data_IF_940944427893
#
_entry.id   IF_940944427893
#
_cell.length_a   1.000
_cell.length_b   1.000
_cell.length_c   1.000
_cell.angle_alpha   90.00
_cell.angle_beta   90.00
_cell.angle_gamma   90.00
#
_symmetry.space_group_name_H-M   'P 1'
#
loop_
_entity.id
_entity.type
_entity.pdbx_description
1 polymer ?
#
# COMPACT_ATOMS: atom_id res chain seq x y z
N UNK A 1 61.54 21.87 67.05
CA UNK A 1 61.62 23.14 66.20
C UNK A 1 60.72 22.99 65.08
N UNK A 2 60.47 24.84 65.16
CA UNK A 2 59.82 24.98 63.66
C UNK A 2 59.02 24.23 62.91
N UNK A 3 57.45 24.40 62.48
CA UNK A 3 56.80 25.31 61.76
C UNK A 3 56.78 25.13 60.57
N UNK A 4 56.04 25.24 59.61
CA UNK A 4 54.18 26.16 59.59
C UNK A 4 53.61 26.23 58.27
N UNK A 5 52.61 25.53 58.91
CA UNK A 5 51.53 26.53 58.12
C UNK A 5 50.13 26.91 57.18
N UNK A 6 49.27 25.86 57.24
CA UNK A 6 48.05 26.90 57.32
C UNK A 6 47.55 27.04 55.70
N UNK A 7 46.54 26.47 54.62
CA UNK A 7 45.35 26.93 54.69
C UNK A 7 44.25 26.04 54.47
N UNK A 8 43.03 25.84 55.43
CA UNK A 8 42.08 26.54 55.85
C UNK A 8 41.00 26.75 55.07
N UNK A 9 39.87 26.84 55.09
CA UNK A 9 38.60 27.57 54.50
C UNK A 9 37.41 25.75 54.36
N UNK A 10 36.81 25.63 56.07
CA UNK A 10 35.82 26.05 56.49
C UNK A 10 34.50 26.62 55.47
N UNK A 11 33.42 26.28 55.83
CA UNK A 11 32.33 25.28 57.00
C UNK A 11 31.12 25.43 56.51
N UNK A 12 30.50 24.66 57.57
CA UNK A 12 29.08 24.59 58.11
C UNK A 12 27.98 24.66 57.06
N UNK A 13 26.68 23.40 57.22
CA UNK A 13 26.55 23.12 58.21
C UNK A 13 25.43 21.83 58.01
N UNK A 14 25.79 20.93 59.24
CA UNK A 14 24.66 20.20 59.43
C UNK A 14 23.62 20.44 59.88
N UNK A 15 22.32 19.92 59.21
CA UNK A 15 21.14 19.39 60.16
C UNK A 15 20.55 17.91 59.66
N UNK A 16 20.41 16.92 60.51
CA UNK A 16 20.23 16.00 60.50
C UNK A 16 18.54 16.19 61.03
N UNK A 17 17.33 15.67 60.56
CA UNK A 17 16.29 15.09 60.86
C UNK A 17 15.43 14.22 60.00
N UNK A 18 15.34 13.21 61.28
CA UNK A 18 14.19 11.96 60.63
C UNK A 18 12.82 12.27 60.10
N UNK A 19 12.40 12.07 59.20
CA UNK A 19 11.31 11.05 59.17
C UNK A 19 11.02 10.33 57.74
N UNK A 20 9.85 9.29 57.69
CA UNK A 20 9.32 8.93 56.52
C UNK A 20 9.69 8.34 55.64
N UNK A 21 9.85 6.74 55.72
CA UNK A 21 9.77 5.73 54.47
C UNK A 21 8.65 5.96 53.03
N UNK A 22 8.88 7.33 52.30
CA UNK A 22 7.93 7.28 51.07
C UNK A 22 8.78 6.06 50.28
N UNK A 23 8.24 5.60 49.99
CA UNK A 23 8.36 4.32 48.62
C UNK A 23 7.93 5.61 47.69
N UNK A 24 8.56 6.16 47.10
CA UNK A 24 8.24 6.49 45.70
C UNK A 24 8.50 5.93 44.65
N UNK A 25 8.09 4.24 44.74
CA UNK A 25 7.88 3.84 43.58
C UNK A 25 6.69 4.63 43.08
N UNK A 26 7.06 5.58 42.61
CA UNK A 26 5.48 5.99 41.56
C UNK A 26 5.60 5.08 40.72
N UNK A 27 3.99 4.66 40.73
CA UNK A 27 3.29 3.35 39.89
C UNK A 27 3.01 4.34 38.71
N UNK A 28 4.08 4.34 37.77
CA UNK A 28 4.39 4.69 36.22
C UNK A 28 4.03 3.30 35.56
N UNK A 29 2.35 3.40 35.82
CA UNK A 29 1.63 2.15 34.47
C UNK A 29 2.77 2.56 33.52
N UNK A 30 2.98 1.75 32.87
CA UNK A 30 3.25 1.13 31.64
C UNK A 30 2.92 2.05 30.52
N UNK A 31 2.92 3.30 30.02
CA UNK A 31 1.94 3.58 28.94
C UNK A 31 2.29 2.76 27.44
N UNK A 32 2.98 2.16 27.41
CA UNK A 32 3.73 1.16 26.50
C UNK A 32 2.15 -0.10 26.64
N UNK A 33 2.29 -0.88 28.26
CA UNK A 33 1.29 -2.04 28.13
C UNK A 33 -0.33 -1.41 27.96
N UNK A 34 -0.58 -0.34 28.25
CA UNK A 34 -1.99 0.55 27.92
C UNK A 34 -1.66 0.48 26.37
N UNK A 35 -1.10 1.28 25.57
CA UNK A 35 -1.22 1.10 24.25
C UNK A 35 -1.07 -0.55 23.46
N UNK A 36 -0.27 -1.73 24.02
CA UNK A 36 -0.58 -2.90 23.79
C UNK A 36 -1.94 -3.31 23.53
N UNK A 37 -2.27 -3.36 25.14
CA UNK A 37 -4.05 -3.84 25.69
C UNK A 37 -5.07 -2.77 24.92
N UNK A 38 -4.57 -2.10 24.82
CA UNK A 38 -5.83 -0.88 23.56
C UNK A 38 -5.69 -1.76 21.99
N UNK A 39 -4.30 -1.86 21.59
CA UNK A 39 -4.81 -2.87 20.33
C UNK A 39 -4.87 -4.08 20.46
N UNK A 40 -4.73 -4.78 21.11
CA UNK A 40 -5.53 -5.80 21.59
C UNK A 40 -6.82 -6.19 21.28
N UNK A 41 -6.93 -4.96 22.39
CA UNK A 41 -8.68 -5.05 22.45
C UNK A 41 -9.45 -4.30 21.34
N UNK A 42 -9.03 -3.74 20.99
CA UNK A 42 -9.34 -3.20 18.96
C UNK A 42 -9.06 -4.69 18.28
N UNK A 43 -8.08 -5.64 18.49
CA UNK A 43 -7.77 -6.52 16.96
C UNK A 43 -8.85 -7.70 17.67
N UNK A 44 -9.27 -8.20 19.14
CA UNK A 44 -10.21 -9.10 19.50
C UNK A 44 -11.60 -8.58 19.66
N UNK A 45 -12.12 -7.29 19.32
CA UNK A 45 -13.40 -6.71 19.52
C UNK A 45 -13.99 -6.75 20.61
N UNK A 46 -13.04 -6.61 21.53
CA UNK A 46 -13.57 -6.64 23.08
C UNK A 46 -14.16 -4.91 23.57
N UNK A 47 -14.85 -4.50 23.15
CA UNK A 47 -15.06 -3.05 22.84
C UNK A 47 -15.51 -2.14 24.43
N UNK A 48 -15.81 -3.26 25.74
CA UNK A 48 -16.24 -3.13 26.74
C UNK A 48 -14.89 -2.73 27.52
N UNK A 49 -13.97 -3.17 27.28
CA UNK A 49 -12.29 -3.29 27.88
C UNK A 49 -11.74 -1.90 27.44
N UNK A 50 -11.89 -2.00 25.92
CA UNK A 50 -11.77 -1.01 25.42
C UNK A 50 -11.79 0.55 25.62
N UNK A 51 -12.97 0.69 26.52
CA UNK A 51 -14.11 2.38 27.06
C UNK A 51 -13.11 2.53 28.49
N UNK A 52 -12.20 1.17 28.99
CA UNK A 52 -11.54 1.28 30.54
C UNK A 52 -10.36 2.24 30.35
N UNK A 53 -9.85 2.38 28.77
CA UNK A 53 -8.40 2.66 28.62
C UNK A 53 -8.79 3.87 28.00
N UNK A 54 -10.00 4.39 27.76
CA UNK A 54 -9.87 5.85 27.24
C UNK A 54 -10.64 6.77 28.30
N UNK A 55 -10.58 8.18 28.13
CA UNK A 55 -11.32 9.54 28.89
C UNK A 55 -12.70 9.40 28.30
N UNK A 56 -13.42 10.00 28.45
CA UNK A 56 -14.56 10.06 28.54
C UNK A 56 -15.06 11.11 27.26
N UNK A 57 -13.94 12.02 26.91
CA UNK A 57 -13.82 12.90 25.87
C UNK A 57 -12.95 12.43 24.66
N UNK A 58 -12.83 10.86 24.23
CA UNK A 58 -11.98 10.39 23.61
C UNK A 58 -11.70 11.23 22.11
N UNK A 59 -10.68 11.88 21.62
CA UNK A 59 -10.30 12.51 20.48
C UNK A 59 -9.81 11.46 19.38
N UNK A 60 -10.32 10.95 18.49
CA UNK A 60 -9.56 10.17 17.23
C UNK A 60 -9.45 11.17 16.18
N UNK A 61 -8.46 10.98 15.81
CA UNK A 61 -8.57 12.04 14.63
C UNK A 61 -7.23 11.51 13.51
N UNK A 62 -7.82 10.96 12.06
CA UNK A 62 -6.83 10.89 11.11
C UNK A 62 -6.55 12.19 10.16
N UNK A 63 -5.15 12.05 10.03
CA UNK A 63 -4.30 13.36 9.00
C UNK A 63 -4.96 12.06 7.31
N UNK A 64 -5.21 12.94 6.60
CA UNK A 64 -5.05 12.63 5.20
C UNK A 64 -4.37 13.66 4.69
N UNK A 65 -3.36 13.02 3.78
CA UNK A 65 -2.77 14.36 2.63
C UNK A 65 -4.11 13.91 1.20
N UNK A 66 -4.83 14.91 0.72
CA UNK A 66 -5.29 14.92 -0.07
C UNK A 66 -4.57 15.48 -1.76
N UNK A 67 -4.22 14.12 -2.33
CA UNK A 67 -3.67 14.60 -3.50
C UNK A 67 -4.03 15.52 -5.09
N UNK A 68 -5.39 15.68 -4.83
CA UNK A 68 -6.21 16.45 -5.52
C UNK A 68 -5.87 17.74 -5.66
N UNK A 69 -6.42 18.40 -4.96
CA UNK A 69 -6.41 19.90 -4.43
C UNK A 69 -5.96 20.56 -3.53
N UNK A 70 -4.46 21.23 -3.42
CA UNK A 70 -4.80 22.02 -1.55
C UNK A 70 -4.49 20.97 -0.51
N UNK A 71 -2.93 21.51 0.39
CA UNK A 71 -2.83 21.07 1.31
C UNK A 71 -4.07 20.66 2.32
N UNK A 72 -4.93 20.33 2.50
CA UNK A 72 -6.01 20.32 3.26
C UNK A 72 -6.41 18.57 4.11
N UNK A 73 -5.58 19.54 5.45
CA UNK A 73 -5.85 18.09 6.12
C UNK A 73 -7.50 18.15 7.11
N UNK A 74 -7.75 16.76 6.49
CA UNK A 74 -9.30 16.47 7.03
C UNK A 74 -9.00 15.72 8.04
N UNK A 75 -10.00 16.40 9.51
CA UNK A 75 -9.57 15.73 10.52
C UNK A 75 -11.05 15.16 10.59
N UNK A 76 -11.20 13.43 10.61
CA UNK A 76 -12.49 12.73 11.29
C UNK A 76 -12.41 12.48 12.52
N UNK A 77 -13.12 13.42 12.81
CA UNK A 77 -13.27 13.22 14.66
C UNK A 77 -14.58 12.02 14.90
N UNK A 78 -14.36 10.63 15.52
CA UNK A 78 -14.88 9.99 16.25
C UNK A 78 -15.18 10.28 17.37
N UNK A 79 -16.35 10.09 18.20
CA UNK A 79 -16.42 10.32 19.15
C UNK A 79 -17.52 8.94 19.75
N UNK A 80 -16.92 8.19 19.18
CA UNK A 80 -16.86 6.75 19.69
C UNK A 80 -16.58 6.03 18.57
N UNK A 81 -16.07 4.70 18.59
CA UNK A 81 -15.61 3.82 17.11
C UNK A 81 -16.06 3.11 16.69
N UNK A 82 -17.22 3.94 15.95
CA UNK A 82 -17.98 3.24 14.81
C UNK A 82 -16.97 2.57 13.79
N UNK A 83 -16.14 1.73 14.30
CA UNK A 83 -15.40 0.57 13.59
C UNK A 83 -16.32 -0.24 12.71
N UNK A 84 -16.77 0.52 11.23
CA UNK A 84 -17.47 0.03 10.28
C UNK A 84 -17.10 -1.57 9.81
N UNK A 85 -17.29 -2.72 9.98
CA UNK A 85 -16.52 -4.00 9.57
C UNK A 85 -15.57 -3.89 8.21
N UNK A 86 -14.89 -3.93 8.47
CA UNK A 86 -13.83 -3.76 7.40
C UNK A 86 -12.80 -5.05 8.39
N UNK A 87 -12.63 -6.15 7.10
CA UNK A 87 -11.58 -7.66 7.49
C UNK A 87 -10.08 -6.51 7.62
N UNK A 88 -9.52 -5.72 8.31
CA UNK A 88 -8.06 -5.15 8.57
C UNK A 88 -7.64 -6.33 9.61
N UNK A 89 -6.51 -6.18 9.23
CA UNK A 89 -5.36 -6.83 10.16
C UNK A 89 -4.32 -5.56 10.07
N UNK A 90 -3.83 -5.09 11.77
CA UNK A 90 -3.27 -4.38 12.23
C UNK A 90 -1.88 -4.96 12.68
N UNK A 91 -0.83 -4.75 12.34
CA UNK A 91 0.59 -5.16 12.69
C UNK A 91 1.26 -4.32 13.63
N UNK A 92 1.72 -3.89 14.40
CA UNK A 92 2.65 -3.04 15.18
C UNK A 92 4.28 -3.52 14.70
N UNK A 93 4.81 -2.68 14.49
CA UNK A 93 6.53 -2.78 13.33
C UNK A 93 7.30 -1.94 14.52
N UNK A 94 6.94 -1.28 14.92
CA UNK A 94 7.59 -0.09 15.52
C UNK A 94 7.00 0.50 16.78
N UNK A 95 7.66 1.00 17.83
CA UNK A 95 6.56 1.53 19.70
C UNK A 95 8.12 1.93 19.83
N UNK A 96 7.28 3.11 20.95
CA UNK A 96 8.16 3.98 21.13
C UNK A 96 7.23 5.31 22.10
N UNK A 97 8.03 5.65 22.92
CA UNK A 97 7.21 6.13 24.19
C UNK A 97 8.16 8.10 24.46
N UNK A 98 7.78 9.19 24.36
CA UNK A 98 7.83 10.25 25.37
C UNK A 98 7.50 10.25 26.04
N UNK A 99 7.68 11.07 27.27
CA UNK A 99 7.11 12.01 28.21
C UNK A 99 5.50 12.30 28.44
N UNK A 100 5.14 12.24 27.20
CA UNK A 100 3.59 12.37 27.32
C UNK A 100 2.59 11.85 26.04
N UNK A 101 3.22 11.05 25.39
CA UNK A 101 3.11 10.31 24.70
C UNK A 101 3.28 8.91 24.49
N UNK A 102 2.95 7.93 23.06
CA UNK A 102 3.03 6.77 22.80
C UNK A 102 3.34 6.85 21.48
N UNK A 103 3.93 6.18 20.89
CA UNK A 103 3.37 6.24 18.82
C UNK A 103 3.55 4.63 19.10
N UNK A 104 3.24 4.51 17.44
CA UNK A 104 3.58 2.60 17.17
C UNK A 104 3.65 3.23 15.93
N UNK A 105 4.29 2.54 14.84
CA UNK A 105 4.12 2.51 13.36
C UNK A 105 3.30 0.82 13.04
N UNK A 106 2.48 1.08 12.02
CA UNK A 106 1.42 0.00 12.40
C UNK A 106 1.15 -0.16 10.55
N UNK A 107 1.58 -1.55 10.38
CA UNK A 107 1.21 -2.06 8.99
C UNK A 107 -0.36 -2.44 8.76
N UNK A 108 -0.63 -1.81 8.25
CA UNK A 108 -2.09 -2.56 7.96
C UNK A 108 -2.12 -3.58 6.47
N UNK A 109 -3.26 -4.52 6.93
CA UNK A 109 -3.77 -5.66 5.49
C UNK A 109 -4.62 -5.46 5.32
N UNK A 110 -5.09 -5.68 4.19
CA UNK A 110 -6.65 -5.81 3.46
C UNK A 110 -6.42 -7.06 3.12
N UNK A 111 -7.55 -7.74 2.88
CA UNK A 111 -7.66 -9.26 2.81
C UNK A 111 -7.07 -9.27 1.21
N UNK A 112 -7.39 -8.48 0.48
CA UNK A 112 -6.44 -8.83 -0.94
C UNK A 112 -5.11 -8.39 -1.06
N UNK A 113 -4.30 -7.98 0.03
CA UNK A 113 -2.81 -7.44 0.06
C UNK A 113 -2.19 -8.72 0.96
N UNK A 114 -3.10 -9.89 0.99
CA UNK A 114 -2.46 -11.17 1.49
C UNK A 114 -3.14 -11.94 0.46
N UNK A 115 -3.85 -11.86 -0.07
CA UNK A 115 -4.15 -12.85 -1.34
C UNK A 115 -2.92 -12.77 -2.47
N UNK A 116 -2.56 -11.40 -2.79
CA UNK A 116 -1.99 -10.96 -3.84
C UNK A 116 -0.50 -10.09 -3.73
N UNK A 117 -0.38 -10.65 -2.71
CA UNK A 117 1.14 -10.96 -1.53
C UNK A 117 2.17 -9.90 -1.99
N UNK A 118 1.11 -8.63 -1.56
CA UNK A 118 1.98 -6.86 -2.09
C UNK A 118 2.98 -6.72 -0.97
N UNK A 119 4.21 -6.73 -1.48
CA UNK A 119 5.37 -6.45 -0.27
C UNK A 119 5.52 -4.77 0.21
N UNK A 120 4.67 -3.44 -0.50
CA UNK A 120 5.09 -2.63 -0.32
C UNK A 120 3.52 -2.09 0.71
N UNK A 121 3.36 -2.53 1.61
CA UNK A 121 2.36 -2.72 2.62
C UNK A 121 3.03 -0.98 2.88
N UNK A 122 1.25 -0.47 3.16
CA UNK A 122 0.91 0.66 4.07
C UNK A 122 1.24 0.86 5.10
N UNK A 123 1.76 1.49 5.70
CA UNK A 123 2.63 1.72 6.96
C UNK A 123 1.62 3.50 7.82
N UNK A 124 1.02 3.28 8.55
CA UNK A 124 0.42 4.38 9.57
C UNK A 124 1.24 4.52 10.59
N UNK A 125 1.83 5.63 11.33
CA UNK A 125 2.37 6.20 12.12
C UNK A 125 0.71 6.95 13.24
N UNK A 126 0.87 6.30 14.47
CA UNK A 126 -0.37 6.39 15.37
C UNK A 126 0.43 6.76 16.68
N UNK A 127 0.10 7.56 17.07
CA UNK A 127 0.77 8.41 18.21
C UNK A 127 -0.55 8.52 19.30
N UNK A 128 -0.41 8.32 20.39
CA UNK A 128 -1.65 8.19 21.88
C UNK A 128 -1.16 9.06 22.79
N UNK A 129 -1.99 9.88 22.72
CA UNK A 129 -1.71 11.38 24.17
C UNK A 129 -2.51 10.20 25.22
N UNK A 130 -1.64 10.92 26.36
CA UNK A 130 -2.57 10.53 27.87
C UNK A 130 -2.69 11.50 29.16
N UNK A 131 -3.56 11.41 29.35
CA UNK A 131 -4.19 12.15 30.81
C UNK A 131 -3.79 10.79 31.77
N UNK A 132 -2.54 10.76 32.51
CA UNK A 132 -2.49 10.27 33.49
C UNK A 132 -3.18 8.67 33.16
N UNK A 133 -3.22 7.48 33.38
CA UNK A 133 -2.81 6.28 32.73
C UNK A 133 -4.37 6.18 31.71
N UNK A 134 -4.68 7.32 31.19
CA UNK A 134 -5.32 7.21 30.17
C UNK A 134 -5.44 7.46 28.65
N UNK A 135 -5.94 7.03 27.79
CA UNK A 135 -5.65 7.63 26.29
C UNK A 135 -6.93 8.75 26.07
N UNK A 136 -6.54 9.99 25.96
CA UNK A 136 -6.96 11.33 25.78
C UNK A 136 -6.96 11.24 24.01
N UNK A 137 -6.34 11.14 23.49
CA UNK A 137 -6.27 11.38 22.11
C UNK A 137 -5.74 10.08 21.17
N UNK A 138 -5.85 10.11 19.97
CA UNK A 138 -5.27 9.50 19.33
C UNK A 138 -5.21 10.56 17.41
N UNK A 139 -4.08 10.36 17.12
CA UNK A 139 -3.07 11.11 15.87
C UNK A 139 -2.91 9.80 15.29
N UNK A 140 -3.57 9.87 14.14
CA UNK A 140 -3.10 9.18 12.71
C UNK A 140 -2.43 9.77 11.64
N UNK A 141 -0.97 9.89 11.48
CA UNK A 141 0.28 10.61 10.71
C UNK A 141 0.50 9.86 10.03
N UNK A 142 0.77 10.33 8.48
CA UNK A 142 1.23 9.63 7.43
C UNK A 142 1.45 8.25 7.20
N UNK A 143 0.36 8.33 5.62
CA UNK A 143 0.81 6.79 5.40
C UNK A 143 1.92 6.79 4.73
N UNK A 144 3.00 6.19 5.33
CA UNK A 144 4.68 5.87 5.14
C UNK A 144 4.13 4.53 3.95
N UNK A 145 5.12 5.06 2.62
CA UNK A 145 4.66 4.22 1.51
C UNK A 145 3.54 3.88 0.60
N UNK A 146 2.68 5.12 0.61
CA UNK A 146 1.53 4.76 0.25
C UNK A 146 1.36 4.90 -1.32
N UNK A 147 2.03 5.89 -2.02
CA UNK A 147 2.80 5.60 -3.15
C UNK A 147 3.04 4.52 -4.20
N UNK A 148 4.00 3.67 -3.16
CA UNK A 148 4.31 2.40 -3.71
C UNK A 148 3.61 1.62 -3.45
N UNK A 149 2.24 1.34 -2.38
CA UNK A 149 2.31 1.00 -2.15
C UNK A 149 0.81 0.90 -3.85
N UNK A 150 0.35 2.02 -3.61
CA UNK A 150 -1.08 1.91 -4.83
C UNK A 150 0.06 1.33 -6.36
N UNK A 151 1.08 1.96 -6.20
CA UNK A 151 1.79 1.03 -7.96
C UNK A 151 1.75 -0.56 -7.75
N UNK A 152 2.20 -1.11 -6.64
CA UNK A 152 2.53 -2.35 -6.49
C UNK A 152 0.90 -2.82 -7.07
N UNK A 153 -0.26 -2.24 -6.67
CA UNK A 153 -1.66 -2.55 -6.03
C UNK A 153 -2.51 -2.60 -7.64
N UNK A 154 -1.98 -1.88 -8.26
CA UNK A 154 -2.18 -1.32 -9.89
C UNK A 154 -1.70 -2.34 -10.38
N UNK A 155 -0.38 -2.50 -10.32
CA UNK A 155 0.02 -3.71 -11.33
C UNK A 155 -0.05 -5.02 -10.79
N UNK A 156 -0.48 -5.54 -9.53
CA UNK A 156 -0.59 -6.52 -9.19
C UNK A 156 -2.60 -6.44 -9.58
N UNK A 157 -3.17 -5.48 -9.90
CA UNK A 157 -4.81 -5.51 -9.58
C UNK A 157 -4.97 -6.05 -11.66
N UNK A 158 -4.06 -4.77 -11.79
CA UNK A 158 -4.14 -5.13 -13.48
C UNK A 158 -4.07 -6.73 -14.34
N UNK A 159 -3.00 -7.24 -13.85
CA UNK A 159 -2.96 -8.31 -14.04
C UNK A 159 -4.03 -9.31 -13.67
N UNK A 160 -4.06 -9.34 -12.45
CA UNK A 160 -5.91 -10.13 -12.10
C UNK A 160 -6.59 -10.11 -12.99
N UNK A 161 -7.00 -8.62 -13.15
CA UNK A 161 -8.06 -8.08 -14.30
C UNK A 161 -7.49 -9.22 -15.55
N UNK A 162 -6.56 -8.64 -16.10
CA UNK A 162 -6.42 -9.59 -17.15
C UNK A 162 -6.82 -11.15 -16.98
N UNK A 163 -6.36 -11.65 -16.30
CA UNK A 163 -6.94 -13.15 -16.03
C UNK A 163 -8.30 -13.35 -16.22
N UNK A 164 -9.07 -12.37 -15.25
CA UNK A 164 -10.69 -12.78 -15.35
C UNK A 164 -11.08 -12.20 -16.53
N UNK A 165 -10.63 -11.49 -17.17
CA UNK A 165 -11.48 -11.02 -18.62
C UNK A 165 -10.72 -11.99 -19.62
N UNK A 166 -9.88 -12.81 -19.42
CA UNK A 166 -9.86 -14.27 -20.04
C UNK A 166 -10.34 -14.99 -20.03
N UNK A 167 -10.64 -15.76 -18.38
CA UNK A 167 -11.47 -16.69 -17.98
C UNK A 167 -12.63 -16.30 -17.72
N UNK A 168 -13.39 -15.52 -17.56
CA UNK A 168 -14.61 -15.10 -17.56
C UNK A 168 -15.91 -14.04 -18.56
N UNK A 169 -14.40 -13.42 -19.60
CA UNK A 169 -15.01 -12.61 -20.13
C UNK A 169 -15.84 -12.70 -21.44
N UNK A 170 -16.10 -13.37 -21.92
CA UNK A 170 -17.18 -13.61 -22.95
C UNK A 170 -18.65 -14.15 -21.90
N UNK A 171 -18.60 -15.13 -20.93
CA UNK A 171 -19.45 -14.79 -19.80
C UNK A 171 -20.12 -13.62 -19.03
N UNK A 172 -19.58 -12.79 -19.03
CA UNK A 172 -19.49 -11.18 -18.35
C UNK A 172 -20.41 -10.39 -19.63
N UNK A 173 -19.48 -10.37 -20.62
CA UNK A 173 -20.38 -9.37 -22.10
C UNK A 173 -21.52 -9.46 -22.02
N UNK A 174 -22.08 -10.56 -21.72
CA UNK A 174 -23.25 -11.01 -21.92
C UNK A 174 -24.77 -10.74 -21.03
N UNK A 175 -23.99 -10.23 -19.47
CA UNK A 175 -24.73 -9.61 -18.32
C UNK A 175 -24.73 -7.98 -18.78
N UNK A 176 -26.26 -7.47 -18.52
CA UNK A 176 -26.32 -6.04 -18.31
C UNK A 176 -25.28 -5.34 -17.69
N UNK A 177 -25.23 -4.05 -17.85
CA UNK A 177 -24.36 -2.74 -16.42
C UNK A 177 -24.40 -3.63 -15.10
N UNK A 178 -25.47 -2.82 -15.08
CA UNK A 178 -25.70 -3.85 -13.40
C UNK A 178 -25.41 -4.80 -13.12
N UNK A 179 -25.73 -5.90 -13.44
CA UNK A 179 -25.50 -7.41 -13.38
C UNK A 179 -24.23 -7.39 -13.68
N UNK A 180 -23.73 -7.01 -14.23
CA UNK A 180 -21.97 -7.00 -14.31
C UNK A 180 -21.35 -6.90 -12.97
N UNK A 181 -21.97 -5.46 -12.59
CA UNK A 181 -21.24 -4.55 -11.62
C UNK A 181 -21.47 -5.73 -10.53
N UNK A 182 -22.08 -6.03 -10.46
CA UNK A 182 -23.51 -6.49 -8.83
C UNK A 182 -22.62 -7.62 -9.06
N UNK A 183 -22.22 -9.15 -10.22
CA UNK A 183 -21.37 -9.85 -10.48
C UNK A 183 -19.77 -9.67 -10.18
N UNK A 184 -19.32 -8.96 -10.54
CA UNK A 184 -18.00 -8.52 -10.03
C UNK A 184 -17.33 -8.06 -8.55
N UNK A 185 -18.61 -7.29 -7.94
CA UNK A 185 -18.57 -7.03 -6.19
C UNK A 185 -18.79 -7.97 -5.63
N UNK A 186 -19.98 -9.02 -5.96
CA UNK A 186 -19.60 -10.04 -5.29
C UNK A 186 -18.57 -11.33 -5.29
N UNK A 187 -18.01 -11.60 -6.48
CA UNK A 187 -17.09 -12.54 -6.91
C UNK A 187 -14.97 -11.55 -6.89
N UNK A 188 -15.55 -10.70 -6.86
CA UNK A 188 -14.01 -10.20 -6.53
C UNK A 188 -12.78 -10.59 -6.25
N UNK A 189 -13.18 -11.02 -4.57
CA UNK A 189 -12.40 -11.82 -3.55
C UNK A 189 -12.40 -13.51 -4.59
N UNK A 190 -12.93 -14.10 -4.74
CA UNK A 190 -12.78 -15.08 -5.33
C UNK A 190 -12.04 -14.94 -6.38
N UNK A 191 -11.83 -14.37 -7.70
CA UNK A 191 -11.44 -14.40 -8.58
C UNK A 191 -9.88 -14.17 -8.07
N UNK A 192 -9.54 -12.88 -7.31
CA UNK A 192 -8.19 -12.83 -7.14
C UNK A 192 -7.81 -13.92 -6.10
N UNK A 193 -8.34 -14.54 -5.48
CA UNK A 193 -7.89 -16.54 -5.03
C UNK A 193 -8.10 -17.22 -5.57
N UNK A 194 -8.48 -17.00 -7.03
CA UNK A 194 -8.10 -18.14 -8.04
C UNK A 194 -7.12 -17.19 -8.63
N UNK A 195 -6.69 -15.94 -9.01
CA UNK A 195 -5.72 -15.94 -9.66
C UNK A 195 -4.44 -16.00 -8.68
N UNK A 196 -4.07 -15.52 -7.72
CA UNK A 196 -3.30 -16.45 -6.37
C UNK A 196 -2.76 -17.96 -6.33
N UNK A 197 -3.30 -18.63 -6.60
CA UNK A 197 -3.16 -19.83 -7.49
C UNK A 197 -2.43 -20.10 -8.48
N UNK A 198 -2.42 -19.02 -9.20
CA UNK A 198 -1.49 -19.59 -10.38
C UNK A 198 -0.32 -20.07 -10.45
N UNK A 199 0.31 -20.45 -11.09
CA UNK A 199 1.60 -20.83 -11.33
C UNK A 199 2.73 -19.54 -11.39
N UNK A 200 4.01 -19.61 -10.82
CA UNK A 200 4.73 -18.54 -11.09
C UNK A 200 5.30 -18.35 -12.78
N UNK A 201 4.71 -19.12 -13.93
CA UNK A 201 4.60 -18.97 -14.87
C UNK A 201 3.34 -18.44 -15.65
N UNK A 202 2.40 -18.56 -15.29
CA UNK A 202 0.79 -17.91 -15.46
C UNK A 202 0.62 -16.79 -15.09
N UNK A 203 1.48 -16.61 -13.57
CA UNK A 203 1.17 -15.05 -13.78
C UNK A 203 1.71 -14.12 -14.18
N UNK A 204 3.77 -14.70 -14.44
CA UNK A 204 3.94 -13.99 -15.66
C UNK A 204 3.54 -13.75 -16.62
N UNK A 205 3.04 -14.39 -17.04
CA UNK A 205 2.32 -14.21 -19.00
C UNK A 205 1.08 -13.38 -18.30
N UNK A 206 0.50 -12.94 -17.28
CA UNK A 206 -0.66 -12.19 -17.26
C UNK A 206 0.17 -10.65 -17.38
N UNK A 207 1.25 -11.20 -15.80
CA UNK A 207 2.10 -9.59 -16.07
C UNK A 207 2.65 -9.17 -17.78
N UNK A 208 3.60 -9.47 -18.21
CA UNK A 208 3.31 -9.05 -19.53
C UNK A 208 2.20 -8.75 -20.76
N UNK A 209 1.29 -9.64 -20.39
CA UNK A 209 0.07 -9.16 -21.20
C UNK A 209 -0.72 -7.52 -20.63
N UNK A 210 -0.28 -7.34 -19.13
CA UNK A 210 -1.11 -5.95 -18.82
C UNK A 210 -0.06 -5.03 -19.05
N UNK A 211 1.36 -5.26 -19.48
CA UNK A 211 2.19 -4.36 -19.74
C UNK A 211 1.87 -3.92 -21.30
N UNK A 212 1.88 -4.96 -22.13
CA UNK A 212 1.37 -5.23 -23.29
C UNK A 212 -0.13 -3.81 -23.92
N UNK A 213 -1.19 -4.37 -22.61
CA UNK A 213 -2.13 -3.79 -22.78
C UNK A 213 -2.80 -2.30 -23.72
N UNK A 214 -2.89 -1.71 -24.58
CA UNK A 214 -2.97 -0.48 -24.72
C UNK A 214 -2.20 0.03 -26.17
N UNK A 215 -1.77 0.98 -26.38
CA UNK A 215 -1.53 2.02 -27.45
C UNK A 215 0.44 2.04 -27.47
N UNK A 216 0.72 1.60 -28.46
CA UNK A 216 1.99 1.89 -28.31
C UNK A 216 2.85 2.78 -29.74
N UNK A 217 3.47 3.91 -30.06
CA UNK A 217 3.55 4.64 -30.61
C UNK A 217 5.36 4.81 -30.36
N UNK A 218 5.94 4.64 -32.19
CA UNK A 218 6.82 4.61 -32.42
C UNK A 218 7.07 6.22 -32.80
N UNK A 219 8.12 6.86 -32.57
CA UNK A 219 8.52 8.07 -33.96
C UNK A 219 9.22 7.46 -34.92
N UNK A 220 10.56 6.42 -34.50
CA UNK A 220 11.54 5.72 -34.97
C UNK A 220 11.25 5.11 -36.27
N UNK A 221 10.36 4.32 -35.92
CA UNK A 221 9.89 3.22 -36.83
C UNK A 221 9.27 3.98 -38.34
N UNK A 222 9.60 3.67 -39.43
CA UNK A 222 9.11 4.49 -40.53
C UNK A 222 7.90 3.63 -41.25
N UNK A 223 7.86 2.20 -40.60
CA UNK A 223 6.52 1.38 -41.79
C UNK A 223 5.28 1.03 -40.32
N UNK A 224 6.12 0.97 -39.04
CA UNK A 224 4.73 0.76 -38.00
C UNK A 224 5.09 1.71 -37.02
N UNK A 225 4.34 2.76 -37.50
CA UNK A 225 4.05 4.04 -36.34
C UNK A 225 3.37 3.66 -34.87
N UNK A 226 2.54 2.90 -34.80
CA UNK A 226 1.68 2.54 -33.96
C UNK A 226 1.00 1.35 -33.65
N UNK A 227 1.17 0.68 -32.41
CA UNK A 227 0.63 -0.82 -32.27
C UNK A 227 -0.38 -0.37 -31.43
N UNK A 228 -1.65 -1.42 -31.20
CA UNK A 228 -2.65 -1.25 -30.09
C UNK A 228 -2.86 -2.67 -29.77
N UNK A 229 -2.24 -2.91 -28.65
CA UNK A 229 -2.77 -4.63 -28.31
C UNK A 229 -3.86 -4.24 -27.60
N UNK A 230 -4.93 -5.23 -28.09
CA UNK A 230 -5.80 -5.92 -27.18
C UNK A 230 -6.55 -7.22 -27.19
N UNK A 231 -6.69 -7.22 -25.93
CA UNK A 231 -7.30 -8.99 -25.16
C UNK A 231 -5.97 -9.75 -25.13
N UNK A 232 -5.97 -11.28 -25.57
CA UNK A 232 -4.91 -12.13 -25.06
C UNK A 232 -3.90 -12.32 -25.83
N UNK A 233 -4.46 -12.13 -27.47
CA UNK A 233 -3.47 -12.49 -28.58
C UNK A 233 -3.64 -11.27 -29.88
N UNK A 234 -4.77 -10.05 -29.47
CA UNK A 234 -4.94 -9.42 -30.30
C UNK A 234 -3.59 -7.78 -30.68
N UNK A 235 -3.28 -7.60 -31.68
CA UNK A 235 -2.61 -6.45 -31.91
C UNK A 235 -3.08 -5.95 -32.97
N UNK A 236 -3.55 -4.63 -33.18
CA UNK A 236 -4.08 -3.79 -34.54
C UNK A 236 -2.31 -2.66 -34.47
N UNK A 237 -2.28 -3.16 -36.10
CA UNK A 237 -1.04 -2.54 -36.49
C UNK A 237 -1.53 -1.16 -37.62
N UNK A 238 -1.77 -0.53 -37.32
CA UNK A 238 -1.66 1.06 -37.78
C UNK A 238 -0.67 1.14 -39.36
N UNK A 239 -1.34 1.64 -40.08
CA UNK A 239 -0.60 2.01 -41.05
C UNK A 239 0.01 3.60 -40.77
N UNK A 240 1.15 4.34 -41.85
CA UNK A 240 1.95 5.44 -41.06
C UNK A 240 1.40 6.43 -42.00
N UNK A 241 0.60 5.98 -43.05
CA UNK A 241 0.27 7.21 -44.11
C UNK A 241 -1.70 7.51 -44.16
N UNK A 242 -2.11 6.25 -43.94
CA UNK A 242 -3.56 6.26 -43.99
C UNK A 242 -3.89 6.34 -42.26
N UNK A 243 -3.64 6.07 -41.83
CA UNK A 243 -3.92 5.14 -40.15
C UNK A 243 -5.17 4.24 -39.99
N UNK A 244 -4.88 3.48 -40.86
CA UNK A 244 -5.57 2.24 -41.32
C UNK A 244 -5.46 1.13 -40.38
N UNK A 245 -6.24 0.71 -39.49
CA UNK A 245 -5.75 -0.25 -38.61
C UNK A 245 -5.83 -1.84 -38.99
N UNK A 246 -4.84 -2.65 -38.92
CA UNK A 246 -5.00 -4.05 -39.29
C UNK A 246 -4.86 -5.09 -37.99
N UNK A 247 -5.83 -5.91 -37.82
CA UNK A 247 -6.10 -6.28 -36.71
C UNK A 247 -5.06 -8.25 -36.88
N UNK A 248 -4.28 -8.06 -36.50
CA UNK A 248 -3.72 -9.55 -36.61
C UNK A 248 -3.50 -10.01 -34.85
N UNK A 249 -2.15 -10.93 -35.06
CA UNK A 249 -2.15 -11.65 -33.94
C UNK A 249 -0.60 -11.57 -33.42
N UNK A 250 -0.33 -11.95 -31.71
CA UNK A 250 0.39 -12.01 -31.33
C UNK A 250 0.94 -13.14 -30.59
N UNK A 251 2.25 -13.64 -30.24
CA UNK A 251 2.77 -14.85 -29.35
C UNK A 251 3.82 -13.87 -28.42
N UNK A 252 3.60 -14.37 -27.04
CA UNK A 252 4.63 -13.96 -26.02
C UNK A 252 5.51 -15.26 -26.20
N UNK A 253 6.72 -14.99 -26.55
CA UNK A 253 8.26 -15.84 -26.19
C UNK A 253 9.42 -15.43 -25.55
N UNK A 254 9.00 -15.43 -23.80
CA UNK A 254 9.79 -15.24 -23.07
C UNK A 254 9.72 -13.32 -23.00
N UNK A 255 10.90 -12.71 -23.24
CA UNK A 255 11.07 -11.30 -23.09
C UNK A 255 11.01 -10.77 -24.44
N UNK A 256 10.16 -11.23 -25.82
CA UNK A 256 10.15 -10.74 -26.91
C UNK A 256 8.36 -11.27 -26.90
N UNK A 257 8.25 -10.36 -28.01
CA UNK A 257 6.68 -10.34 -28.76
C UNK A 257 6.80 -10.68 -29.95
N UNK A 258 6.02 -11.64 -30.65
CA UNK A 258 6.31 -12.07 -32.04
C UNK A 258 4.85 -11.48 -33.17
N UNK A 259 4.82 -10.72 -33.49
CA UNK A 259 3.27 -10.25 -33.79
C UNK A 259 4.08 -10.80 -35.37
N UNK A 260 2.29 -11.65 -35.96
CA UNK A 260 2.56 -12.20 -37.02
C UNK A 260 1.85 -11.15 -38.73
N UNK A 261 2.27 -11.54 -39.49
CA UNK A 261 2.25 -10.83 -40.35
C UNK A 261 2.52 -11.47 -42.00
N UNK A 262 1.77 -10.95 -42.79
CA UNK A 262 1.33 -11.28 -44.04
C UNK A 262 2.85 -11.51 -44.88
N UNK A 263 4.00 -11.31 -44.56
CA UNK A 263 5.09 -11.14 -45.21
C UNK A 263 6.34 -12.34 -44.07
N UNK A 264 6.27 -11.34 -43.03
CA UNK A 264 7.42 -11.80 -42.07
C UNK A 264 6.72 -11.23 -40.24
N UNK A 265 7.00 -12.49 -39.56
CA UNK A 265 7.08 -11.75 -38.01
C UNK A 265 8.09 -10.70 -37.63
N UNK A 266 6.88 -9.46 -36.95
CA UNK A 266 7.92 -8.15 -36.28
C UNK A 266 8.04 -8.92 -35.07
N UNK A 267 9.31 -8.59 -34.70
CA UNK A 267 9.90 -9.18 -33.29
C UNK A 267 10.41 -7.91 -32.48
N UNK A 268 9.79 -7.10 -31.15
CA UNK A 268 9.60 -6.46 -30.48
C UNK A 268 10.14 -7.20 -29.00
N UNK A 269 11.52 -6.99 -28.75
CA UNK A 269 11.46 -6.78 -27.24
C UNK A 269 11.15 -5.90 -26.13
N UNK A 270 10.76 -6.81 -25.11
CA UNK A 270 9.73 -6.18 -23.81
C UNK A 270 10.65 -5.59 -22.95
N UNK A 271 11.24 -3.86 -23.00
CA UNK A 271 12.06 -3.55 -22.15
C UNK A 271 11.98 -3.19 -20.79
N UNK A 272 10.49 -2.49 -20.66
CA UNK A 272 10.05 -2.67 -19.62
C UNK A 272 8.29 -2.62 -19.73
N UNK A 273 7.56 -2.25 -18.55
CA UNK A 273 5.92 -2.11 -18.66
C UNK A 273 5.17 -0.95 -20.19
N UNK A 274 6.23 -0.17 -20.21
CA UNK A 274 6.14 0.95 -21.25
C UNK A 274 6.91 1.47 -22.87
N UNK A 275 8.04 0.25 -22.52
CA UNK A 275 8.56 0.26 -23.75
C UNK A 275 8.87 -1.00 -24.46
N UNK A 276 8.76 -0.92 -25.58
CA UNK A 276 9.24 -2.24 -26.56
C UNK A 276 10.57 -2.11 -27.80
N UNK A 277 11.46 -2.94 -27.62
CA UNK A 277 11.93 -2.26 -29.10
C UNK A 277 12.12 -2.93 -29.89
N UNK A 278 11.80 -3.00 -31.30
CA UNK A 278 11.58 -3.32 -32.64
C UNK A 278 12.38 -3.81 -33.23
N UNK A 279 12.87 -4.93 -33.72
CA UNK A 279 14.31 -5.17 -34.91
C UNK A 279 13.87 -5.62 -36.18
N UNK A 280 14.74 -6.10 -37.09
CA UNK A 280 14.19 -5.45 -38.70
C UNK A 280 13.34 -4.99 -38.62
N UNK A 281 12.65 -5.29 -39.48
CA UNK A 281 11.67 -4.37 -40.15
C UNK A 281 10.50 -4.25 -38.85
N UNK A 282 10.79 -4.03 -37.77
CA UNK A 282 9.74 -3.20 -36.57
C UNK A 282 11.32 -2.44 -35.82
N UNK A 283 12.19 -2.05 -36.56
CA UNK A 283 12.97 -1.46 -35.52
C UNK A 283 12.70 -0.07 -35.47
N UNK A 284 12.79 0.12 -34.17
CA UNK A 284 12.36 1.42 -33.72
C UNK A 284 11.90 0.94 -32.10
N UNK A 285 11.69 2.03 -31.17
CA UNK A 285 11.43 2.30 -30.19
C UNK A 285 10.26 2.86 -29.65
N UNK A 286 9.23 1.99 -29.28
CA UNK A 286 7.48 2.11 -29.44
C UNK A 286 7.27 2.58 -27.56
N UNK A 287 6.84 3.25 -27.47
CA UNK A 287 6.08 4.33 -26.06
C UNK A 287 4.87 3.38 -25.86
N UNK A 288 4.94 3.65 -24.68
CA UNK A 288 3.18 3.12 -24.38
C UNK A 288 2.40 4.90 -24.04
N UNK A 289 1.18 5.49 -24.61
CA UNK A 289 0.57 5.79 -24.19
C UNK A 289 -0.72 6.13 -23.47
#
# INVERSE_FOLDING_TARGET
>A
MTKSIEKLGSMKKLFLILSCPTIIASCTVDKIKIVEELNQNINSRNYKQLSENLVENFEYMRFREDSIHNKEYFIEIYSKPTLKNNNFKDEIIDLGETDTSVFTIERHYRPIDTILQVKNLTEFKKTYYFNGNRVSKITIDTILNEGKYEDEMTKLSDQAIMFIEDKYGKDIEELNEKDRQNYFYENFLNYFLEYSKLSVKEKNEYKIRSYLKGTFISNDNPFYKRLEFKGKSTVIIYDPYIGFGFPTSYVIDEDFIRIRTDKSDLLLEIKDEKTLVGEGWAKGTFIKK
#
